data_IF_700600571268
#
_entry.id   IF_700600571268
#
_cell.length_a   1.000
_cell.length_b   1.000
_cell.length_c   1.000
_cell.angle_alpha   90.00
_cell.angle_beta   90.00
_cell.angle_gamma   90.00
#
_symmetry.space_group_name_H-M   'P 1'
#
loop_
_entity.id
_entity.type
_entity.pdbx_description
1 polymer ?
#
# COMPACT_ATOMS: atom_id res chain seq x y z
N UNK A 1 8.10 -22.86 -21.84
CA UNK A 1 7.31 -22.02 -21.08
C UNK A 1 7.90 -21.28 -19.99
N UNK A 2 8.14 -20.33 -20.32
CA UNK A 2 8.84 -19.56 -18.99
C UNK A 2 7.84 -19.52 -17.85
N UNK A 3 7.90 -20.32 -16.78
CA UNK A 3 7.21 -20.19 -15.40
C UNK A 3 7.37 -18.36 -14.89
N UNK A 4 5.98 -17.61 -15.21
CA UNK A 4 6.43 -16.07 -15.02
C UNK A 4 6.48 -16.29 -12.77
N UNK A 5 8.19 -16.41 -12.52
CA UNK A 5 7.64 -16.09 -10.79
C UNK A 5 7.24 -15.42 -10.52
N UNK A 6 6.67 -16.02 -9.24
CA UNK A 6 6.12 -14.84 -8.57
C UNK A 6 7.04 -13.71 -7.72
N UNK A 7 7.07 -12.46 -7.97
CA UNK A 7 7.58 -11.64 -7.16
C UNK A 7 7.39 -11.35 -6.05
N UNK A 8 8.32 -12.08 -5.19
CA UNK A 8 7.76 -12.15 -3.44
C UNK A 8 7.76 -10.86 -3.02
N UNK A 9 7.11 -10.33 -2.01
CA UNK A 9 6.44 -9.36 -0.96
C UNK A 9 7.37 -9.22 -0.23
N UNK A 10 8.23 -8.13 0.23
CA UNK A 10 8.53 -8.59 1.71
C UNK A 10 8.50 -7.15 2.39
N UNK A 11 8.82 -6.92 3.65
CA UNK A 11 8.54 -5.75 4.52
C UNK A 11 10.24 -4.89 5.32
N UNK A 12 10.14 -3.67 4.90
CA UNK A 12 11.44 -3.06 4.61
C UNK A 12 11.73 -1.96 6.27
N UNK A 13 12.59 -1.90 6.73
CA UNK A 13 12.81 -1.14 7.70
C UNK A 13 12.72 0.45 8.13
N UNK A 14 12.94 0.29 6.42
CA UNK A 14 13.14 1.68 6.06
C UNK A 14 11.71 2.71 5.89
N UNK A 15 11.49 3.59 6.86
CA UNK A 15 10.04 4.26 6.67
C UNK A 15 10.08 5.44 6.46
N UNK A 16 10.91 5.63 5.22
CA UNK A 16 10.62 7.03 4.45
C UNK A 16 10.33 6.30 3.11
N UNK A 17 8.70 6.85 2.48
CA UNK A 17 8.37 6.50 1.70
C UNK A 17 9.79 6.60 -0.14
N UNK A 18 9.48 5.12 -0.45
CA UNK A 18 10.15 5.08 -1.72
C UNK A 18 8.67 4.39 -2.89
N UNK A 19 9.28 4.25 -4.36
CA UNK A 19 8.49 3.86 -5.23
C UNK A 19 8.38 2.03 -4.90
N UNK A 20 9.09 1.67 -4.42
CA UNK A 20 8.80 0.18 -3.95
C UNK A 20 7.97 -0.01 -2.30
N UNK A 21 7.33 1.47 -1.60
CA UNK A 21 6.83 0.58 -0.61
C UNK A 21 5.33 1.80 -0.68
N UNK A 22 5.53 2.48 -1.81
CA UNK A 22 4.13 3.17 -2.01
C UNK A 22 3.03 2.14 -2.83
N UNK A 23 1.61 2.05 -2.11
CA UNK A 23 0.50 1.84 -2.99
C UNK A 23 -0.58 2.49 -3.10
N UNK A 24 -1.16 2.26 -4.42
CA UNK A 24 -2.35 2.93 -4.57
C UNK A 24 -3.56 1.97 -3.79
N UNK A 25 -4.92 1.96 -3.19
CA UNK A 25 -5.93 1.20 -2.71
C UNK A 25 -6.99 1.41 -3.58
N UNK A 26 -7.00 0.04 -4.86
CA UNK A 26 -8.30 0.31 -6.07
C UNK A 26 -9.27 -0.84 -5.10
N UNK A 27 -10.41 -0.16 -5.94
CA UNK A 27 -11.85 -1.00 -5.53
C UNK A 27 -11.92 -1.84 -7.07
N UNK A 28 -12.37 -3.49 -6.44
CA UNK A 28 -12.59 -4.01 -7.64
C UNK A 28 -13.82 -3.69 -8.69
N UNK A 29 -14.41 -2.77 -7.74
CA UNK A 29 -15.71 -2.61 -8.84
C UNK A 29 -15.22 -0.77 -8.86
N UNK A 30 -15.49 -0.65 -10.70
CA UNK A 30 -15.37 0.82 -11.45
C UNK A 30 -16.32 1.36 -10.54
N UNK A 31 -17.25 1.39 -9.87
CA UNK A 31 -18.57 1.96 -9.72
C UNK A 31 -17.63 2.61 -8.43
N UNK A 32 -16.99 1.87 -7.43
CA UNK A 32 -16.10 2.66 -6.31
C UNK A 32 -15.18 3.78 -6.27
N UNK A 33 -14.82 4.18 -7.83
CA UNK A 33 -13.52 5.19 -7.71
C UNK A 33 -14.54 6.45 -7.39
N UNK A 34 -13.04 7.13 -6.27
CA UNK A 34 -13.58 8.46 -5.91
C UNK A 34 -14.23 8.02 -4.05
N UNK A 35 -14.86 6.85 -4.24
CA UNK A 35 -15.11 6.66 -2.94
C UNK A 35 -14.39 6.79 -1.77
N UNK A 36 -14.54 6.79 -0.67
CA UNK A 36 -14.04 6.67 0.84
C UNK A 36 -14.04 5.33 1.28
N UNK A 37 -12.45 5.05 1.63
CA UNK A 37 -12.64 3.55 1.92
C UNK A 37 -12.97 3.12 3.11
N UNK A 38 -14.05 2.28 3.01
CA UNK A 38 -14.88 2.05 4.06
C UNK A 38 -13.88 -0.05 5.15
N UNK A 39 -14.17 -0.59 6.17
CA UNK A 39 -14.26 -1.50 6.61
C UNK A 39 -15.34 -2.48 5.80
N UNK A 40 -14.12 -3.69 5.61
CA UNK A 40 -15.29 -4.99 5.21
C UNK A 40 -15.42 -4.96 3.57
N UNK A 41 -15.15 -3.72 2.84
CA UNK A 41 -14.91 -3.52 1.37
C UNK A 41 -13.80 -4.58 1.07
N UNK A 42 -13.92 -4.70 -0.30
CA UNK A 42 -13.10 -5.19 -1.18
C UNK A 42 -12.14 -4.15 -1.68
N UNK A 43 -10.78 -4.53 -2.08
CA UNK A 43 -9.90 -3.65 -2.20
C UNK A 43 -8.74 -4.38 -2.77
N UNK A 44 -8.17 -3.75 -3.54
CA UNK A 44 -6.54 -4.13 -4.37
C UNK A 44 -5.66 -3.56 -3.78
N UNK A 45 -4.36 -3.54 -3.85
CA UNK A 45 -3.68 -2.71 -3.38
C UNK A 45 -2.13 -2.76 -4.55
N UNK A 46 -2.36 -1.96 -5.40
CA UNK A 46 -1.74 -1.63 -6.76
C UNK A 46 0.00 -0.91 -6.35
N UNK A 47 1.07 -1.34 -6.58
CA UNK A 47 2.30 -0.72 -6.10
C UNK A 47 2.74 0.64 -7.56
N UNK A 48 3.11 2.02 -6.34
CA UNK A 48 3.15 3.16 -7.57
C UNK A 48 4.53 3.15 -7.17
N UNK A 49 5.16 3.95 -8.20
CA UNK A 49 5.06 3.91 -9.42
C UNK A 49 4.75 2.71 -10.25
N UNK A 50 3.92 2.41 -11.93
CA UNK A 50 4.18 1.52 -12.47
C UNK A 50 5.49 1.27 -12.85
N UNK A 51 5.81 -0.40 -12.68
CA UNK A 51 7.23 -0.38 -13.40
C UNK A 51 7.21 -1.28 -15.14
N UNK A 52 7.71 -0.71 -15.54
CA UNK A 52 7.70 -1.45 -17.07
C UNK A 52 8.48 -0.10 -18.28
N UNK A 53 8.73 -0.79 -19.10
CA UNK A 53 9.00 -0.07 -20.85
C UNK A 53 8.07 1.10 -20.83
N UNK A 54 8.35 2.61 -20.58
CA UNK A 54 7.33 3.36 -21.31
C UNK A 54 6.83 3.34 -22.56
N UNK A 55 6.97 2.74 -23.01
CA UNK A 55 6.42 2.28 -24.90
C UNK A 55 5.22 2.13 -25.32
N UNK A 56 5.28 3.41 -26.04
CA UNK A 56 3.63 3.79 -26.44
C UNK A 56 2.86 2.68 -27.12
N UNK A 57 3.66 1.60 -27.12
CA UNK A 57 2.80 0.02 -28.12
C UNK A 57 2.20 -0.56 -26.47
N UNK A 58 2.94 -0.38 -25.50
CA UNK A 58 2.50 -1.36 -24.21
C UNK A 58 2.64 -0.27 -23.08
N UNK A 59 1.51 0.08 -22.09
CA UNK A 59 1.63 0.40 -21.01
C UNK A 59 2.58 -0.10 -20.10
N UNK A 60 3.43 0.21 -18.95
CA UNK A 60 3.22 -0.70 -17.77
C UNK A 60 2.50 -0.91 -17.41
N UNK A 61 2.54 -2.63 -16.95
CA UNK A 61 1.86 -3.24 -16.04
C UNK A 61 1.29 -2.88 -14.38
N UNK A 62 0.71 -2.78 -13.60
CA UNK A 62 0.46 -2.96 -12.27
C UNK A 62 0.71 -3.96 -12.14
N UNK A 63 0.96 -4.11 -10.54
CA UNK A 63 1.31 -5.13 -9.62
C UNK A 63 0.75 -4.54 -8.48
N UNK A 64 -0.08 -5.99 -8.70
CA UNK A 64 -0.93 -6.02 -7.43
C UNK A 64 -0.66 -6.87 -6.15
N UNK A 65 -0.56 -6.38 -5.26
CA UNK A 65 -0.70 -7.51 -3.48
C UNK A 65 -1.22 -8.79 -3.84
N UNK A 66 -0.85 -9.88 -3.68
CA UNK A 66 -1.75 -11.02 -4.11
C UNK A 66 -1.20 -12.00 -3.27
N UNK A 67 -1.67 -13.40 -2.45
CA UNK A 67 -1.93 -14.31 -2.06
C UNK A 67 -2.54 -15.62 -2.46
N UNK A 68 -2.19 -16.45 -2.19
CA UNK A 68 -2.58 -17.99 -2.85
C UNK A 68 -2.24 -19.10 -2.08
N UNK A 69 -3.32 -20.30 -1.22
CA UNK A 69 -3.34 -21.20 -0.55
C UNK A 69 -2.09 -21.32 -1.38
N UNK A 70 -1.04 -22.03 0.26
CA UNK A 70 -0.12 -22.58 0.04
C UNK A 70 0.00 -24.03 -0.72
N UNK A 71 0.52 -24.59 -1.64
CA UNK A 71 0.35 -26.04 -2.50
C UNK A 71 1.70 -26.71 -1.45
N UNK A 72 1.42 -28.06 -1.44
CA UNK A 72 2.59 -29.03 -0.83
C UNK A 72 3.51 -28.99 -2.03
N UNK A 73 5.13 -28.30 -1.80
CA UNK A 73 5.98 -28.05 -2.46
C UNK A 73 6.00 -26.72 -2.95
N UNK A 74 5.71 -26.16 -2.31
CA UNK A 74 6.39 -24.56 -2.36
C UNK A 74 7.49 -23.79 -2.54
N UNK A 75 8.46 -23.84 -3.27
CA UNK A 75 9.71 -23.55 -3.18
C UNK A 75 9.71 -22.43 -2.40
N UNK A 76 8.64 -21.43 -1.91
CA UNK A 76 8.75 -20.08 -1.31
C UNK A 76 8.13 -20.31 -0.19
N UNK A 77 7.46 -21.33 0.77
CA UNK A 77 6.71 -21.82 1.52
C UNK A 77 8.05 -21.72 2.86
N UNK A 78 8.47 -20.69 3.32
CA UNK A 78 10.16 -21.31 4.31
C UNK A 78 9.57 -21.53 5.43
N UNK A 79 8.23 -21.37 5.50
CA UNK A 79 8.08 -21.33 7.22
C UNK A 79 6.49 -22.06 7.04
N UNK A 80 5.75 -22.84 6.66
CA UNK A 80 4.29 -23.03 6.62
C UNK A 80 3.55 -22.44 6.28
N UNK A 81 3.86 -21.12 6.34
CA UNK A 81 3.10 -19.74 6.23
C UNK A 81 2.68 -19.67 4.70
N UNK A 82 1.54 -18.64 4.78
CA UNK A 82 0.74 -18.79 3.12
C UNK A 82 1.69 -17.32 2.55
N UNK A 83 2.44 -17.34 1.11
CA UNK A 83 2.90 -16.94 0.64
C UNK A 83 2.32 -15.40 0.03
N UNK A 84 3.02 -14.40 0.12
CA UNK A 84 2.73 -13.26 -0.54
C UNK A 84 3.59 -12.47 -1.48
N UNK A 85 2.86 -12.11 -2.50
CA UNK A 85 3.81 -11.89 -3.73
C UNK A 85 2.48 -10.65 -4.94
N UNK A 86 3.71 -10.26 -5.58
CA UNK A 86 2.99 -9.58 -6.74
C UNK A 86 2.50 -9.98 -8.63
N UNK A 87 1.21 -10.29 -8.31
CA UNK A 87 0.97 -10.56 -9.47
C UNK A 87 1.08 -9.41 -10.76
N UNK A 88 1.62 -9.59 -11.61
CA UNK A 88 1.73 -8.24 -12.58
C UNK A 88 0.08 -8.29 -13.82
N UNK A 89 -0.44 -7.08 -14.37
CA UNK A 89 -1.19 -6.74 -15.49
C UNK A 89 -2.45 -7.13 -14.57
N UNK A 90 -3.64 -8.00 -15.19
CA UNK A 90 -4.93 -7.95 -14.65
C UNK A 90 -5.18 -8.85 -13.48
N UNK A 91 -5.94 -8.06 -12.09
CA UNK A 91 -5.72 -8.62 -10.96
C UNK A 91 -6.46 -9.85 -10.86
N UNK A 92 -6.45 -10.86 -10.68
CA UNK A 92 -7.52 -11.77 -10.12
C UNK A 92 -7.94 -11.74 -8.83
N UNK A 93 -9.01 -12.70 -8.21
CA UNK A 93 -9.20 -12.90 -6.80
C UNK A 93 -8.42 -12.98 -6.10
N UNK A 94 -7.16 -13.39 -6.63
CA UNK A 94 -6.20 -13.60 -5.34
C UNK A 94 -5.31 -12.27 -4.95
N UNK A 95 -5.97 -11.22 -5.43
CA UNK A 95 -5.53 -9.86 -5.28
C UNK A 95 -6.26 -9.10 -4.50
N UNK A 96 -7.48 -9.76 -4.00
CA UNK A 96 -8.21 -9.26 -3.10
C UNK A 96 -8.49 -9.56 -1.75
N UNK A 97 -8.47 -8.07 -1.47
CA UNK A 97 -8.09 -8.13 0.48
C UNK A 97 -9.08 -6.99 0.68
N UNK A 98 -9.35 -7.27 2.21
CA UNK A 98 -10.09 -6.00 2.97
C UNK A 98 -9.71 -5.51 3.96
N UNK A 99 -10.06 -4.75 4.63
CA UNK A 99 -9.86 -3.98 5.80
C UNK A 99 -10.68 -3.67 6.97
N UNK A 100 -10.16 -5.06 8.05
CA UNK A 100 -11.28 -5.22 9.50
C UNK A 100 -9.91 -4.15 10.37
N UNK A 101 -10.68 -4.45 11.59
CA UNK A 101 -10.68 -3.52 12.93
C UNK A 101 -9.46 -4.78 13.28
N UNK A 102 -8.14 -3.99 13.87
CA UNK A 102 -7.44 -4.90 15.00
C UNK A 102 -8.33 -5.47 15.53
N UNK A 103 -9.03 -4.93 16.66
CA UNK A 103 -9.49 -4.82 17.86
C UNK A 103 -10.52 -6.04 17.57
N UNK A 104 -11.10 -7.13 17.87
CA UNK A 104 -12.44 -8.06 17.60
C UNK A 104 -13.15 -7.93 18.08
N UNK A 105 -13.71 -7.19 19.06
CA UNK A 105 -14.84 -6.45 19.67
C UNK A 105 -15.50 -5.40 18.67
N UNK A 106 -14.45 -4.41 18.54
CA UNK A 106 -15.10 -3.36 17.30
C UNK A 106 -15.46 -3.76 16.10
N UNK A 107 -15.36 -5.21 15.51
CA UNK A 107 -15.60 -5.23 13.95
C UNK A 107 -16.71 -5.00 13.26
N UNK A 108 -17.28 -5.74 14.41
CA UNK A 108 -19.14 -5.50 13.65
C UNK A 108 -19.60 -4.04 13.93
N UNK A 109 -19.28 -3.28 14.81
CA UNK A 109 -19.72 -1.78 14.96
C UNK A 109 -18.79 -0.84 13.54
N UNK A 110 -17.57 -1.47 13.42
CA UNK A 110 -17.01 -0.62 13.02
C UNK A 110 -16.96 -1.00 11.21
N UNK A 111 -17.64 -2.32 10.70
CA UNK A 111 -17.99 -2.77 9.60
C UNK A 111 -19.00 -1.83 8.72
N UNK A 112 -18.38 -1.76 7.35
CA UNK A 112 -19.08 -0.17 6.44
C UNK A 112 -18.65 0.92 7.05
N UNK A 113 -18.01 1.29 8.21
CA UNK A 113 -17.35 2.68 8.13
C UNK A 113 -16.16 3.10 7.87
N UNK A 114 -15.70 4.35 7.55
CA UNK A 114 -14.61 5.07 6.95
C UNK A 114 -13.27 4.45 7.96
N UNK A 115 -12.34 4.21 6.74
CA UNK A 115 -11.52 3.99 7.23
C UNK A 115 -10.53 4.88 7.66
N UNK A 116 -9.48 5.50 9.04
CA UNK A 116 -9.09 6.73 9.41
C UNK A 116 -7.57 6.05 8.74
N UNK A 117 -6.81 7.31 8.87
CA UNK A 117 -5.32 6.94 8.46
C UNK A 117 -4.91 7.01 9.98
N UNK A 118 -3.97 5.66 10.32
CA UNK A 118 -2.89 5.43 11.55
C UNK A 118 -4.37 4.75 12.35
N UNK A 119 -5.58 4.13 12.30
CA UNK A 119 -6.39 3.10 12.88
C UNK A 119 -5.30 1.82 12.76
N UNK A 120 -5.31 1.46 13.60
CA UNK A 120 -5.10 -0.23 13.75
C UNK A 120 -5.85 -1.12 13.24
N UNK A 121 -5.19 -1.88 11.77
CA UNK A 121 -6.31 -2.30 11.11
C UNK A 121 -5.99 -3.69 10.69
N UNK A 122 -6.17 -4.79 10.79
CA UNK A 122 -5.67 -5.78 9.61
C UNK A 122 -6.42 -6.23 8.43
N UNK A 123 -5.16 -5.88 7.19
CA UNK A 123 -5.28 -6.41 6.13
C UNK A 123 -5.67 -7.73 5.50
N UNK A 124 -7.11 -8.43 5.57
CA UNK A 124 -7.26 -10.15 5.46
C UNK A 124 -7.33 -10.07 3.53
N UNK A 125 -7.16 -11.35 3.46
CA UNK A 125 -7.08 -12.07 2.29
C UNK A 125 -8.51 -12.53 1.94
N UNK A 126 -9.39 -11.87 1.34
CA UNK A 126 -10.63 -12.44 1.12
C UNK A 126 -11.10 -14.07 1.23
N UNK A 127 -10.22 -14.27 -0.39
CA UNK A 127 -10.06 -15.91 -0.53
C UNK A 127 -10.12 -16.81 0.80
N UNK A 128 -8.37 -16.49 1.56
CA UNK A 128 -7.82 -17.79 2.26
C UNK A 128 -8.88 -16.96 3.59
N UNK A 129 -9.14 -15.93 3.91
CA UNK A 129 -9.76 -15.26 5.51
C UNK A 129 -8.17 -15.12 6.15
N UNK A 130 -7.36 -15.07 5.66
CA UNK A 130 -5.95 -15.00 6.39
C UNK A 130 -5.84 -13.33 6.47
N UNK A 131 -5.03 -12.70 7.58
CA UNK A 131 -4.67 -11.79 7.63
C UNK A 131 -2.84 -11.40 7.08
N UNK A 132 -2.68 -10.44 6.72
CA UNK A 132 -1.40 -10.24 6.36
C UNK A 132 -0.22 -9.83 7.51
N UNK A 133 0.60 -10.51 7.32
CA UNK A 133 1.54 -11.14 9.01
C UNK A 133 3.16 -10.43 8.50
N UNK A 134 3.67 -9.40 9.35
CA UNK A 134 4.99 -9.60 9.14
C UNK A 134 5.90 -11.01 9.86
N UNK A 135 6.98 -11.17 9.60
CA UNK A 135 7.59 -12.63 10.19
C UNK A 135 9.07 -12.24 10.33
N UNK A 136 8.69 -11.20 11.76
CA UNK A 136 10.47 -10.44 12.14
C UNK A 136 11.29 -11.48 12.25
N UNK A 137 10.93 -13.36 12.90
CA UNK A 137 12.04 -14.15 12.53
C UNK A 137 12.66 -14.66 11.53
N UNK A 138 12.28 -14.59 10.27
CA UNK A 138 12.83 -14.42 9.06
C UNK A 138 13.26 -13.62 8.10
N UNK A 139 14.76 -12.84 8.52
CA UNK A 139 14.85 -12.12 7.75
C UNK A 139 15.70 -12.46 6.25
N UNK A 140 15.07 -11.89 5.25
CA UNK A 140 15.51 -11.65 4.28
C UNK A 140 16.59 -10.61 3.98
N UNK A 141 17.78 -11.03 2.68
CA UNK A 141 18.61 -9.98 2.32
C UNK A 141 18.50 -10.17 0.61
N UNK A 142 18.03 -8.48 0.52
CA UNK A 142 17.64 -8.23 -0.72
C UNK A 142 18.87 -7.18 -1.79
N UNK A 143 18.54 -6.82 -2.54
CA UNK A 143 19.29 -5.89 -3.31
C UNK A 143 19.20 -4.46 -2.34
N UNK A 144 17.91 -4.28 -1.59
CA UNK A 144 17.97 -3.11 -1.00
C UNK A 144 18.06 -3.00 0.40
N UNK A 145 18.78 -4.10 1.06
CA UNK A 145 19.39 -4.57 2.34
C UNK A 145 18.44 -5.57 2.79
N UNK A 146 18.29 -5.28 4.31
CA UNK A 146 17.84 -6.32 5.10
C UNK A 146 16.28 -5.94 5.19
N UNK A 147 15.69 -6.85 5.09
CA UNK A 147 14.25 -7.41 4.59
C UNK A 147 13.93 -7.81 5.35
N UNK A 148 12.39 -8.08 5.81
CA UNK A 148 11.63 -8.85 6.44
C UNK A 148 10.40 -9.99 5.85
N UNK A 149 10.42 -11.08 5.83
CA UNK A 149 9.55 -11.83 5.34
C UNK A 149 7.77 -11.52 5.47
N UNK A 150 6.73 -11.36 4.34
CA UNK A 150 5.37 -11.11 4.71
C UNK A 150 4.77 -12.55 4.50
N UNK A 151 3.97 -12.80 5.01
CA UNK A 151 2.81 -14.05 5.01
C UNK A 151 1.56 -13.55 5.02
N UNK A 152 0.76 -14.32 4.65
CA UNK A 152 -0.68 -14.18 4.98
C UNK A 152 -1.01 -14.99 6.05
N UNK A 153 -0.69 -14.84 7.52
CA UNK A 153 -1.08 -15.76 8.62
C UNK A 153 -1.76 -14.95 9.74
N UNK A 154 -2.43 -16.14 10.34
CA UNK A 154 -3.47 -15.47 11.90
C UNK A 154 -1.94 -15.91 12.88
N UNK A 155 -1.95 -15.24 13.91
CA UNK A 155 -1.13 -15.25 14.93
C UNK A 155 -1.79 -14.39 16.21
N UNK A 156 -1.67 -15.89 16.71
CA UNK A 156 -2.78 -15.48 18.46
C UNK A 156 -2.10 -14.89 19.16
N UNK A 157 -2.45 -14.36 20.42
CA UNK A 157 -1.88 -14.15 21.76
C UNK A 157 -2.22 -15.32 22.69
N UNK A 158 -2.05 -15.41 24.15
CA UNK A 158 -2.89 -16.29 25.09
C UNK A 158 -4.46 -15.98 24.95
N UNK A 159 -5.22 -14.90 24.51
CA UNK A 159 -6.44 -14.39 24.45
C UNK A 159 -7.07 -14.59 23.38
N UNK A 160 -7.13 -15.60 22.30
CA UNK A 160 -6.83 -15.35 20.70
C UNK A 160 -7.50 -14.46 20.13
N UNK A 161 -6.72 -13.14 20.53
CA UNK A 161 -6.75 -11.61 19.76
C UNK A 161 -5.37 -11.92 18.52
N UNK A 162 -5.77 -11.59 17.59
CA UNK A 162 -4.36 -11.04 16.37
C UNK A 162 -3.35 -10.14 17.06
N UNK A 163 -1.79 -11.04 16.67
CA UNK A 163 -0.69 -10.42 17.75
C UNK A 163 -0.38 -9.22 16.65
N UNK A 164 0.28 -8.78 17.20
CA UNK A 164 1.32 -7.06 16.83
C UNK A 164 1.39 -7.24 15.39
N UNK A 165 2.48 -8.32 15.73
CA UNK A 165 3.07 -9.32 14.14
C UNK A 165 1.42 -8.93 12.80
N UNK A 166 0.30 -8.93 13.08
CA UNK A 166 -0.69 -9.00 11.95
C UNK A 166 -1.64 -7.65 12.28
N UNK A 167 -1.38 -6.34 12.68
CA UNK A 167 -1.64 -5.09 12.73
C UNK A 167 -0.93 -3.99 11.95
N UNK A 168 -1.80 -3.50 11.31
CA UNK A 168 -0.88 -2.98 10.51
C UNK A 168 -2.00 -1.18 10.48
N UNK A 169 -1.03 -0.26 10.12
CA UNK A 169 -1.93 1.00 9.77
C UNK A 169 -1.09 2.00 8.90
N UNK A 170 -2.45 2.50 8.10
CA UNK A 170 -2.10 3.08 6.63
C UNK A 170 -1.47 4.58 7.05
N UNK A 171 -0.76 4.89 6.48
CA UNK A 171 0.17 5.84 6.32
C UNK A 171 -0.08 6.70 5.08
N UNK A 172 0.15 7.80 4.74
CA UNK A 172 0.03 8.87 3.47
C UNK A 172 1.92 8.63 2.87
N UNK A 173 1.70 8.00 1.83
CA UNK A 173 2.96 8.55 1.12
C UNK A 173 3.07 9.47 0.26
N UNK A 174 3.98 10.21 0.52
CA UNK A 174 4.54 11.13 -0.91
C UNK A 174 5.90 10.86 -1.15
N UNK A 175 6.29 10.66 -2.24
CA UNK A 175 7.12 10.99 -3.51
C UNK A 175 7.47 12.54 -3.52
N UNK A 176 8.52 12.90 -2.58
CA UNK A 176 8.80 13.98 -3.29
C UNK A 176 9.39 14.27 -4.69
N UNK A 177 8.41 14.24 -5.84
CA UNK A 177 8.56 14.79 -7.11
C UNK A 177 9.55 16.20 -6.86
N UNK A 178 10.07 16.80 -7.31
CA UNK A 178 11.19 17.82 -7.52
C UNK A 178 9.87 19.13 -6.99
N UNK A 179 9.88 19.94 -5.69
CA UNK A 179 10.03 20.91 -5.61
C UNK A 179 10.72 21.87 -6.32
N UNK A 180 10.88 22.06 -7.75
CA UNK A 180 11.88 23.10 -8.47
C UNK A 180 11.40 23.54 -8.86
N UNK A 181 10.54 23.24 -9.64
CA UNK A 181 9.87 23.75 -11.08
C UNK A 181 8.46 25.07 -10.29
N UNK A 182 8.01 24.75 -9.23
CA UNK A 182 6.68 26.09 -8.85
C UNK A 182 7.63 27.08 -7.77
N UNK A 183 8.51 27.15 -7.65
CA UNK A 183 9.06 28.09 -6.83
C UNK A 183 9.71 29.09 -7.75
N UNK A 184 10.05 29.22 -8.80
CA UNK A 184 10.44 29.79 -10.03
C UNK A 184 9.73 31.11 -10.74
N UNK A 185 8.53 30.23 -10.74
CA UNK A 185 7.36 30.76 -11.75
C UNK A 185 6.67 31.76 -10.54
N UNK A 186 6.69 31.61 -9.24
CA UNK A 186 6.16 32.60 -7.90
C UNK A 186 6.84 34.19 -7.98
N UNK A 187 8.53 34.27 -8.90
CA UNK A 187 8.87 34.97 -8.27
C UNK A 187 8.83 36.19 -9.70
N UNK A 188 8.45 35.94 -10.82
CA UNK A 188 8.70 36.68 -11.87
C UNK A 188 6.92 37.57 -12.01
N UNK A 189 7.34 38.72 -11.09
CA UNK A 189 5.83 40.07 -11.57
C UNK A 189 5.13 40.42 -11.19
N UNK A 190 4.26 41.74 -10.75
CA UNK A 190 5.08 43.24 -11.10
C UNK A 190 5.21 43.95 -9.88
N UNK A 191 5.86 45.01 -9.44
CA UNK A 191 6.24 46.05 -8.45
C UNK A 191 6.46 47.32 -10.25
N UNK A 192 4.89 48.24 -10.44
CA UNK A 192 4.68 48.53 -11.10
C UNK A 192 3.16 48.89 -10.74
N UNK A 193 2.44 50.40 -10.07
CA UNK A 193 2.85 51.39 -9.92
C UNK A 193 1.97 52.15 -8.38
N UNK A 194 2.40 53.16 -7.86
CA UNK A 194 1.77 54.52 -7.80
C UNK A 194 2.48 55.52 -7.29
N UNK A 195 2.51 56.54 -8.58
CA UNK A 195 2.93 57.99 -7.68
C UNK A 195 1.52 59.22 -7.79
N UNK A 196 1.85 60.11 -6.95
CA UNK A 196 0.95 61.42 -6.98
C UNK A 196 0.28 61.76 -5.44
N UNK A 197 1.13 62.19 -4.54
CA UNK A 197 1.01 63.72 -4.78
C UNK A 197 -0.22 64.22 -3.46
N UNK A 198 -0.08 65.15 -2.79
CA UNK A 198 -0.57 66.20 -1.94
C UNK A 198 0.16 67.08 -1.37
N UNK A 199 0.79 68.30 -1.62
CA UNK A 199 1.24 69.15 0.03
C UNK A 199 0.23 69.81 0.15
N UNK A 200 0.35 70.64 1.50
CA UNK A 200 -0.32 71.40 2.27
C UNK A 200 0.58 71.94 3.21
N UNK A 201 1.59 72.81 3.44
CA UNK A 201 1.51 74.04 4.73
C UNK A 201 0.79 74.39 5.49
N UNK A 202 0.40 74.88 6.71
CA UNK A 202 1.92 76.21 6.77
C UNK A 202 2.45 76.04 8.66
#
# INVERSE_FOLDING_TARGET
MYEEKATPVVATSNLSPASRSLFRIESPDPEDYGRALRYGQPVMFSLQPEFGPVNKDKPPKPFYLASQLSRLGDPLCQSGAQMVFFEQGEPSYAAHWEIVAADCQLRHEKEGRLVKLGDNILIRHIRTNKPLALEPKFPIRTISGRDIQVSANAYYDSHRAERDVNIWTLSRGVLSRGQEEDREENQEKPKMEQSGDEDAEP
#
